data_IF_205766004191
#
_entry.id   IF_205766004191
#
_cell.length_a   1.000
_cell.length_b   1.000
_cell.length_c   1.000
_cell.angle_alpha   90.00
_cell.angle_beta   90.00
_cell.angle_gamma   90.00
#
_symmetry.space_group_name_H-M   'P 1'
#
loop_
_entity.id
_entity.type
_entity.pdbx_description
1 polymer ?
#
# COMPACT_ATOMS: atom_id res chain seq x y z
N UNK A 1 2.21 -2.21 -40.93
CA UNK A 1 1.90 -1.50 -39.83
C UNK A 1 2.01 -1.73 -38.59
N UNK A 2 2.89 -1.22 -37.62
CA UNK A 2 3.43 -1.50 -36.54
C UNK A 2 2.63 -1.16 -35.29
N UNK A 3 1.26 -1.90 -35.04
CA UNK A 3 0.52 -1.81 -34.19
C UNK A 3 -0.17 -2.62 -33.49
N UNK A 4 0.65 -3.29 -32.81
CA UNK A 4 0.37 -4.70 -31.84
C UNK A 4 0.63 -5.10 -30.65
N UNK A 5 1.82 -4.60 -30.02
CA UNK A 5 2.02 -5.01 -28.61
C UNK A 5 1.54 -4.11 -27.43
N UNK A 6 1.90 -2.39 -27.64
CA UNK A 6 1.54 -1.28 -26.97
C UNK A 6 0.19 -2.03 -26.15
N UNK A 7 -0.75 -1.87 -27.54
CA UNK A 7 -2.51 -2.09 -27.32
C UNK A 7 -2.73 -3.09 -26.45
N UNK A 8 -1.96 -4.40 -26.41
CA UNK A 8 -2.31 -5.69 -25.61
C UNK A 8 -1.61 -5.55 -24.14
N UNK A 9 -0.54 -4.26 -23.93
CA UNK A 9 0.14 -4.11 -22.46
C UNK A 9 -1.09 -3.47 -21.68
N UNK A 10 -1.70 -2.45 -22.18
CA UNK A 10 -3.17 -1.41 -21.82
C UNK A 10 -4.06 -2.02 -21.42
N UNK A 11 -4.28 -3.27 -22.32
CA UNK A 11 -5.82 -3.80 -22.15
C UNK A 11 -6.60 -3.70 -20.86
N UNK A 12 -7.67 -3.57 -20.64
CA UNK A 12 -7.93 -3.06 -19.02
C UNK A 12 -7.43 -1.99 -18.13
N UNK A 13 -6.94 -1.07 -18.78
CA UNK A 13 -5.84 -0.33 -17.84
C UNK A 13 -6.97 0.51 -16.96
N UNK A 14 -7.02 0.76 -15.84
CA UNK A 14 -8.13 1.75 -14.60
C UNK A 14 -9.40 0.69 -14.62
N UNK A 15 -9.29 -0.03 -15.57
CA UNK A 15 -10.87 -1.02 -15.51
C UNK A 15 -10.98 -2.10 -14.26
N UNK A 16 -10.21 -2.33 -13.51
CA UNK A 16 -9.82 -3.56 -12.49
C UNK A 16 -9.21 -2.85 -11.25
N UNK A 17 -9.38 -3.83 -10.11
CA UNK A 17 -9.13 -3.73 -8.91
C UNK A 17 -10.52 -3.56 -7.98
N UNK A 18 -9.65 -2.35 -7.21
CA UNK A 18 -10.92 -2.11 -5.36
C UNK A 18 -10.96 -0.82 -5.43
N UNK A 19 -11.41 -0.79 -4.20
CA UNK A 19 -11.48 0.80 -3.60
C UNK A 19 -10.01 1.28 -3.54
N UNK A 20 -9.10 0.16 -2.89
CA UNK A 20 -7.73 0.84 -2.56
C UNK A 20 -6.77 1.05 -3.60
N UNK A 21 -7.07 0.38 -4.86
CA UNK A 21 -6.06 -0.16 -5.84
C UNK A 21 -6.63 -0.03 -7.09
N UNK A 22 -6.15 0.67 -8.07
CA UNK A 22 -6.35 0.57 -9.79
C UNK A 22 -5.25 -1.26 -10.50
N UNK A 23 -5.50 -2.04 -10.86
CA UNK A 23 -5.39 -3.42 -10.99
C UNK A 23 -5.35 -4.45 -11.90
N UNK A 24 -4.52 -5.03 -12.97
CA UNK A 24 -5.53 -5.89 -13.67
C UNK A 24 -5.04 -7.54 -12.68
N UNK A 25 -4.56 -7.98 -11.30
CA UNK A 25 -4.48 -8.67 -10.68
C UNK A 25 -4.72 -8.63 -9.87
N UNK A 26 -4.98 -10.00 -9.07
CA UNK A 26 -5.80 -10.21 -7.72
C UNK A 26 -4.47 -10.94 -7.02
N UNK A 27 -4.67 -10.77 -6.17
CA UNK A 27 -3.28 -11.86 -4.58
C UNK A 27 -4.46 -13.15 -4.85
N UNK A 28 -3.15 -14.49 -4.43
CA UNK A 28 -3.31 -15.53 -3.12
C UNK A 28 -2.72 -15.26 -1.67
N UNK A 29 -3.56 -15.28 -1.42
CA UNK A 29 -3.15 -14.78 -0.12
C UNK A 29 -2.14 -16.06 0.73
N UNK A 30 -1.15 -16.10 0.82
CA UNK A 30 -0.37 -16.93 1.57
C UNK A 30 -0.65 -17.99 2.75
N UNK A 31 -1.05 -17.17 3.73
CA UNK A 31 -2.02 -17.05 5.28
C UNK A 31 -3.22 -18.20 5.00
N UNK A 32 -3.68 -17.76 4.58
CA UNK A 32 -5.41 -18.79 3.71
C UNK A 32 -5.71 -18.94 2.72
N UNK A 33 -4.65 -18.64 2.15
CA UNK A 33 -5.24 -19.34 0.64
C UNK A 33 -6.37 -19.09 -0.11
N UNK A 34 -6.79 -17.55 0.08
CA UNK A 34 -7.97 -16.71 -0.32
C UNK A 34 -7.45 -15.99 -1.30
N UNK A 35 -8.01 -15.71 -2.50
CA UNK A 35 -8.12 -14.89 -3.14
C UNK A 35 -8.71 -12.98 -2.94
N UNK A 36 -7.91 -12.26 -3.35
CA UNK A 36 -8.16 -11.17 -2.88
C UNK A 36 -7.77 -10.18 -3.88
N UNK A 37 -8.13 -8.77 -4.41
CA UNK A 37 -7.77 -7.93 -5.09
C UNK A 37 -6.23 -7.41 -4.47
N UNK A 38 -6.21 -7.25 -3.02
CA UNK A 38 -5.16 -6.61 -2.69
C UNK A 38 -5.38 -6.89 -1.58
N UNK A 39 -3.77 -6.96 -0.42
CA UNK A 39 -3.80 -6.90 0.65
C UNK A 39 -4.67 -6.23 1.65
N UNK A 40 -5.80 -4.74 1.53
CA UNK A 40 -6.31 -4.24 2.39
C UNK A 40 -7.76 -5.14 2.34
N UNK A 41 -8.05 -5.21 0.86
CA UNK A 41 -9.14 -6.42 1.07
C UNK A 41 -8.92 -7.57 1.37
N UNK A 42 -8.33 -8.04 2.04
CA UNK A 42 -7.97 -9.36 2.43
C UNK A 42 -7.94 -9.05 3.69
N UNK A 43 -7.31 -7.89 4.60
CA UNK A 43 -7.32 -7.76 6.60
C UNK A 43 -8.22 -7.07 6.38
N UNK A 44 -9.56 -5.97 5.66
CA UNK A 44 -10.30 -5.85 5.86
C UNK A 44 -11.49 -7.15 6.34
N UNK A 45 -11.38 -8.12 5.64
CA UNK A 45 -12.06 -9.35 5.42
C UNK A 45 -11.76 -10.41 6.75
N UNK A 46 -10.70 -10.46 6.78
CA UNK A 46 -9.85 -11.16 7.74
C UNK A 46 -9.93 -10.68 9.40
N UNK A 47 -10.07 -9.42 9.45
CA UNK A 47 -10.58 -8.59 10.29
C UNK A 47 -12.18 -8.55 11.15
N UNK A 48 -12.84 -8.90 9.96
CA UNK A 48 -14.15 -9.16 10.08
C UNK A 48 -14.73 -10.84 10.81
N UNK A 49 -13.32 -11.25 10.70
CA UNK A 49 -14.04 -12.63 11.52
C UNK A 49 -14.45 -12.88 12.53
N UNK A 50 -15.45 -13.67 12.46
CA UNK A 50 -16.10 -14.32 13.97
C UNK A 50 -15.24 -14.56 14.81
N UNK A 51 -14.57 -15.47 14.59
CA UNK A 51 -13.82 -15.85 15.69
C UNK A 51 -11.89 -15.20 15.60
N UNK A 52 -12.00 -14.57 17.12
CA UNK A 52 -10.90 -13.73 16.97
C UNK A 52 -9.24 -14.64 16.70
N UNK A 53 -9.25 -15.92 16.51
CA UNK A 53 -7.96 -16.20 16.82
C UNK A 53 -7.54 -16.97 15.11
N UNK A 54 -9.11 -16.52 13.98
CA UNK A 54 -8.91 -16.87 12.86
C UNK A 54 -8.73 -15.40 12.40
N UNK A 55 -8.36 -14.11 12.85
CA UNK A 55 -8.27 -12.82 12.58
C UNK A 55 -6.86 -13.01 12.03
N UNK A 56 -6.09 -12.63 11.03
CA UNK A 56 -4.90 -12.02 11.00
C UNK A 56 -4.70 -11.16 10.03
N UNK A 57 -3.47 -10.37 9.16
CA UNK A 57 -3.47 -9.89 8.23
C UNK A 57 -1.90 -10.28 7.44
N UNK A 58 -2.31 -10.03 5.83
CA UNK A 58 -1.53 -10.78 4.90
C UNK A 58 -0.08 -9.72 5.12
N UNK A 59 1.25 -11.04 5.24
CA UNK A 59 2.45 -10.48 4.90
C UNK A 59 2.55 -9.71 3.27
N UNK A 60 2.49 -8.45 3.01
CA UNK A 60 3.08 -8.78 1.29
C UNK A 60 4.10 -9.39 0.78
N UNK A 61 5.31 -9.35 1.43
CA UNK A 61 6.40 -9.84 0.81
C UNK A 61 6.06 -11.58 0.67
N UNK A 62 5.27 -12.01 1.27
CA UNK A 62 5.55 -13.48 1.10
C UNK A 62 3.97 -13.96 0.15
N UNK A 63 3.49 -12.89 -0.55
CA UNK A 63 3.06 -13.25 -1.76
C UNK A 63 3.39 -14.02 -2.85
N UNK A 64 3.65 -14.93 -3.27
CA UNK A 64 4.20 -15.55 -4.39
C UNK A 64 3.20 -15.83 -5.76
N UNK A 65 2.18 -15.93 -5.43
CA UNK A 65 0.98 -16.13 -6.84
C UNK A 65 -0.18 -14.68 -6.71
N UNK A 66 0.11 -14.66 -8.02
CA UNK A 66 -0.97 -13.64 -8.63
C UNK A 66 -2.13 -14.37 -9.34
N UNK A 67 -3.52 -14.19 -9.34
CA UNK A 67 -4.75 -14.27 -10.50
C UNK A 67 -4.17 -12.89 -11.47
N UNK A 68 -4.78 -13.45 -13.22
CA UNK A 68 -5.12 -12.08 -14.12
C UNK A 68 -6.18 -12.05 -13.49
N UNK A 69 -6.22 -10.40 -13.64
CA UNK A 69 -8.31 -10.19 -14.25
C UNK A 69 -8.38 -9.94 -15.07
N UNK A 70 -8.07 -9.81 -16.01
CA UNK A 70 -8.44 -10.26 -17.66
C UNK A 70 -8.61 -11.41 -18.01
N UNK A 71 -7.90 -12.88 -17.82
CA UNK A 71 -8.21 -13.90 -17.88
C UNK A 71 -7.94 -14.82 -16.67
N UNK A 72 -7.86 -14.90 -15.96
CA UNK A 72 -8.17 -15.34 -14.79
C UNK A 72 -7.06 -16.25 -14.61
N UNK A 73 -5.84 -16.07 -15.53
CA UNK A 73 -4.94 -17.22 -15.15
C UNK A 73 -3.60 -16.98 -13.40
N UNK A 74 -3.91 -17.85 -12.86
CA UNK A 74 -2.89 -18.00 -12.01
C UNK A 74 -1.57 -18.51 -11.94
N UNK A 75 -0.31 -17.54 -11.87
CA UNK A 75 0.89 -17.32 -12.16
C UNK A 75 1.80 -17.17 -10.49
N UNK A 76 3.05 -17.29 -11.05
CA UNK A 76 3.64 -16.62 -10.03
C UNK A 76 3.85 -14.88 -10.12
N UNK A 77 4.15 -14.05 -9.34
CA UNK A 77 4.67 -12.65 -9.28
C UNK A 77 5.32 -12.36 -10.68
N UNK A 78 4.99 -11.49 -11.50
CA UNK A 78 5.26 -10.73 -12.73
C UNK A 78 4.56 -9.70 -12.60
N UNK A 79 5.20 -8.43 -13.59
CA UNK A 79 4.88 -7.73 -13.98
C UNK A 79 3.69 -7.68 -15.23
N UNK A 80 3.78 -8.46 -16.07
CA UNK A 80 2.95 -9.26 -16.90
C UNK A 80 2.39 -10.81 -17.06
N UNK A 81 1.18 -10.55 -17.39
CA UNK A 81 0.61 -11.89 -17.64
C UNK A 81 0.98 -12.66 -18.49
N UNK A 82 1.54 -13.84 -18.00
CA UNK A 82 2.31 -15.13 -18.73
C UNK A 82 1.16 -15.46 -19.78
N UNK A 83 0.01 -15.57 -19.73
CA UNK A 83 -0.57 -16.23 -20.34
C UNK A 83 -1.67 -15.32 -22.09
N UNK A 84 -2.32 -14.03 -21.05
CA UNK A 84 -2.81 -13.29 -22.04
C UNK A 84 -1.67 -11.74 -22.28
N UNK A 85 -0.69 -11.50 -22.12
CA UNK A 85 0.05 -10.38 -22.07
C UNK A 85 0.03 -8.86 -21.64
N UNK A 86 -0.93 -8.99 -20.86
CA UNK A 86 -1.47 -7.67 -20.32
C UNK A 86 -0.04 -7.40 -19.12
N UNK A 87 0.45 -6.06 -18.99
CA UNK A 87 0.41 -5.50 -18.12
C UNK A 87 -0.43 -5.37 -16.89
N UNK A 88 0.09 -5.79 -15.43
CA UNK A 88 -0.72 -6.29 -14.44
C UNK A 88 -0.87 -4.88 -13.19
N UNK A 89 -0.20 -3.88 -14.10
CA UNK A 89 -0.48 -2.41 -12.83
C UNK A 89 0.94 -1.52 -13.60
N UNK A 90 0.40 -0.66 -13.81
CA UNK A 90 1.69 0.52 -14.19
C UNK A 90 2.93 0.71 -13.60
N UNK A 91 2.64 0.90 -12.39
CA UNK A 91 3.72 0.50 -11.17
C UNK A 91 3.34 -0.50 -10.62
N UNK A 92 4.54 -1.16 -10.91
CA UNK A 92 4.62 -2.79 -10.33
C UNK A 92 6.25 -2.57 -9.27
N UNK A 93 5.86 -2.95 -8.13
CA UNK A 93 6.89 -3.41 -6.95
C UNK A 93 7.26 -4.51 -6.63
N UNK A 94 8.59 -4.97 -7.09
CA UNK A 94 8.40 -6.68 -6.90
C UNK A 94 9.23 -6.86 -5.02
N UNK A 95 9.69 -5.78 -4.28
CA UNK A 95 9.88 -5.99 -3.39
C UNK A 95 8.66 -5.85 -2.44
N UNK A 96 7.46 -5.22 -3.02
CA UNK A 96 6.40 -5.07 -2.27
C UNK A 96 5.05 -6.13 -2.76
N UNK A 97 5.31 -6.70 -3.84
CA UNK A 97 4.56 -6.86 -3.92
C UNK A 97 3.31 -5.97 -4.76
N UNK A 98 3.70 -5.15 -5.38
CA UNK A 98 2.45 -3.83 -5.66
C UNK A 98 2.67 -3.42 -6.53
N UNK A 99 0.91 -3.64 -7.11
CA UNK A 99 0.51 -3.63 -8.53
C UNK A 99 -0.53 -1.94 -8.12
N UNK A 100 0.05 -0.93 -9.16
CA UNK A 100 -1.29 0.37 -9.39
C UNK A 100 -0.93 0.40 -10.57
N UNK A 101 -1.98 1.23 -11.16
CA UNK A 101 -2.55 1.82 -12.88
C UNK A 101 -2.52 3.29 -12.91
N UNK A 102 -2.65 3.42 -11.26
CA UNK A 102 -2.85 5.41 -10.99
C UNK A 102 -1.44 5.98 -10.83
N UNK A 103 -0.71 6.05 -11.96
CA UNK A 103 0.68 6.69 -11.77
C UNK A 103 0.49 8.39 -10.86
N UNK A 104 -1.14 8.97 -11.19
CA UNK A 104 -1.10 9.92 -10.85
C UNK A 104 -1.05 10.67 -8.69
N UNK A 105 -1.07 9.18 -8.54
CA UNK A 105 -0.34 8.90 -6.93
C UNK A 105 1.07 9.12 -6.85
N UNK A 106 1.81 9.21 -7.86
CA UNK A 106 2.89 9.41 -7.44
C UNK A 106 3.55 8.75 -6.78
N UNK A 107 3.52 7.18 -6.88
CA UNK A 107 3.99 6.14 -6.49
C UNK A 107 5.39 5.91 -6.38
N UNK A 108 5.72 5.66 -5.35
CA UNK A 108 7.53 5.36 -5.05
C UNK A 108 8.05 4.46 -4.44
N UNK A 109 8.91 3.38 -4.22
CA UNK A 109 9.72 2.35 -3.32
C UNK A 109 10.63 3.53 -2.22
N UNK A 110 10.57 3.33 -0.94
CA UNK A 110 11.60 3.88 -0.15
C UNK A 110 12.34 2.18 0.62
N UNK A 111 13.75 2.60 0.30
CA UNK A 111 14.32 1.12 0.48
C UNK A 111 14.55 0.99 1.87
N UNK A 112 15.15 2.42 2.47
CA UNK A 112 15.13 2.56 4.36
C UNK A 112 13.48 2.58 4.61
N UNK A 113 12.51 2.64 3.84
CA UNK A 113 11.44 2.41 4.87
C UNK A 113 11.05 0.93 4.17
N UNK A 114 11.04 -0.14 3.18
CA UNK A 114 10.96 -1.46 2.87
C UNK A 114 9.75 -1.20 2.47
N UNK A 115 9.19 0.00 1.85
CA UNK A 115 7.56 0.25 1.55
C UNK A 115 7.63 1.50 0.26
N UNK A 116 6.56 0.61 -0.20
CA UNK A 116 5.54 2.10 -1.33
C UNK A 116 5.02 2.85 -0.68
N UNK A 117 5.02 4.33 -1.21
CA UNK A 117 4.68 5.31 -0.43
C UNK A 117 3.84 6.13 -1.80
N UNK A 118 3.22 7.06 -1.58
CA UNK A 118 2.34 7.76 -2.71
C UNK A 118 2.77 9.43 -2.59
N UNK A 119 2.67 10.18 -3.04
CA UNK A 119 2.42 11.25 -3.34
C UNK A 119 3.65 12.15 -3.94
N UNK A 120 4.82 11.14 -4.53
CA UNK A 120 6.32 11.75 -5.56
C UNK A 120 7.04 11.64 -4.64
N UNK A 121 8.55 11.31 -5.26
CA UNK A 121 9.16 10.68 -4.16
C UNK A 121 10.33 12.17 -3.97
N UNK A 122 10.29 13.22 -4.69
CA UNK A 122 10.44 14.42 -4.58
C UNK A 122 9.28 15.51 -3.43
N UNK A 123 8.55 14.96 -3.02
CA UNK A 123 7.94 15.60 -2.07
C UNK A 123 8.43 15.03 -0.24
N UNK A 124 8.96 13.75 -0.59
CA UNK A 124 8.92 13.34 0.37
C UNK A 124 11.03 13.03 0.64
N UNK A 125 11.18 13.26 2.19
CA UNK A 125 12.41 13.07 2.36
C UNK A 125 12.60 11.37 3.93
N UNK A 126 13.48 10.83 3.43
CA UNK A 126 13.74 9.52 4.80
C UNK A 126 14.50 10.45 5.59
N UNK A 127 13.97 10.45 7.15
CA UNK A 127 14.21 11.10 8.14
C UNK A 127 15.01 10.02 9.26
N UNK A 128 16.28 9.32 8.92
CA UNK A 128 17.18 7.77 9.04
C UNK A 128 17.24 8.00 11.00
N UNK A 129 17.17 9.12 11.71
CA UNK A 129 17.09 9.08 12.91
C UNK A 129 15.32 8.60 13.60
N UNK A 130 13.96 9.30 12.55
CA UNK A 130 13.26 8.68 12.94
C UNK A 130 12.48 7.12 12.71
N UNK A 131 13.42 7.09 11.43
CA UNK A 131 13.04 5.18 10.64
C UNK A 131 11.88 5.62 9.88
N UNK A 132 11.26 6.99 9.54
CA UNK A 132 10.54 7.07 8.64
C UNK A 132 10.37 7.67 7.32
N UNK A 133 9.45 7.87 6.08
CA UNK A 133 9.22 9.10 5.64
C UNK A 133 8.30 10.09 5.82
N UNK A 134 9.27 11.58 5.66
CA UNK A 134 8.42 12.51 6.01
C UNK A 134 7.88 13.42 4.80
N UNK A 135 6.61 14.86 4.99
CA UNK A 135 6.97 15.38 3.67
C UNK A 135 8.23 16.35 3.74
N UNK A 136 8.94 16.65 2.44
CA UNK A 136 9.96 17.72 2.78
C UNK A 136 9.52 19.09 3.79
N UNK A 137 7.95 19.21 4.21
CA UNK A 137 7.81 20.50 4.56
C UNK A 137 8.11 20.88 5.87
N UNK A 138 8.34 18.95 6.57
CA UNK A 138 9.23 18.77 7.62
C UNK A 138 10.37 18.59 7.92
N UNK A 139 11.66 19.27 6.55
CA UNK A 139 13.01 18.78 6.80
C UNK A 139 13.30 20.09 7.19
N UNK A 140 14.29 19.36 8.67
CA UNK A 140 14.81 20.13 9.57
C UNK A 140 14.52 20.78 10.83
N UNK A 141 12.95 20.54 10.80
CA UNK A 141 11.72 21.52 11.35
C UNK A 141 11.26 20.53 12.97
N UNK A 142 10.96 19.08 12.29
CA UNK A 142 10.35 18.44 13.33
C UNK A 142 11.20 17.47 14.43
N UNK A 143 10.40 17.42 15.39
CA UNK A 143 10.90 16.98 16.76
C UNK A 143 11.13 15.41 16.33
N UNK A 144 12.25 15.04 16.06
CA UNK A 144 12.63 13.67 16.00
C UNK A 144 12.54 12.71 16.98
N UNK A 145 11.88 11.40 17.19
CA UNK A 145 11.36 10.63 18.08
C UNK A 145 11.74 9.07 17.75
N UNK A 146 13.01 8.59 17.80
CA UNK A 146 13.09 7.28 17.28
C UNK A 146 12.12 6.34 17.13
N UNK A 147 11.87 5.68 15.81
CA UNK A 147 10.91 4.62 15.49
C UNK A 147 9.25 5.69 15.58
N UNK A 148 9.14 6.58 15.17
CA UNK A 148 7.91 7.78 15.68
C UNK A 148 6.87 6.75 15.37
N UNK A 149 6.56 6.12 13.84
CA UNK A 149 6.10 5.18 12.90
C UNK A 149 5.64 3.77 13.62
N UNK A 150 6.59 3.39 14.33
CA UNK A 150 6.65 1.77 14.61
C UNK A 150 5.63 1.78 15.74
N UNK A 151 4.32 2.53 15.87
CA UNK A 151 3.64 2.24 17.04
C UNK A 151 2.26 2.03 16.42
N UNK A 152 1.30 1.82 17.32
CA UNK A 152 -0.36 2.02 16.82
C UNK A 152 -1.34 3.30 17.32
N UNK A 153 -1.58 3.34 16.56
CA UNK A 153 -2.49 4.92 16.75
C UNK A 153 -3.48 5.25 17.95
N UNK A 154 -2.92 5.54 19.24
CA UNK A 154 -3.57 6.38 20.63
C UNK A 154 -5.43 6.19 20.17
N UNK A 155 -5.68 6.36 19.51
CA UNK A 155 -7.00 6.49 19.19
C UNK A 155 -7.99 5.16 18.24
N UNK A 156 -7.51 5.30 16.86
CA UNK A 156 -7.96 3.52 16.36
C UNK A 156 -7.30 2.63 16.39
N UNK A 157 -6.13 2.48 17.41
CA UNK A 157 -5.31 1.52 17.77
C UNK A 157 -4.61 0.81 16.01
N UNK A 158 -4.81 0.95 15.22
CA UNK A 158 -4.21 1.12 13.70
C UNK A 158 -3.25 1.02 13.76
N UNK A 159 -2.04 0.34 12.99
CA UNK A 159 -0.63 0.19 13.05
C UNK A 159 -0.43 1.47 12.33
N UNK A 160 0.45 2.49 12.43
CA UNK A 160 1.20 3.59 12.24
C UNK A 160 2.03 3.36 10.62
N UNK A 161 2.93 2.36 10.45
CA UNK A 161 3.90 2.58 9.59
C UNK A 161 3.39 2.06 8.09
N UNK A 162 2.37 1.00 7.91
CA UNK A 162 2.28 0.63 6.89
C UNK A 162 0.64 1.18 6.26
N UNK A 163 -0.37 1.71 7.42
CA UNK A 163 -1.33 2.51 7.08
C UNK A 163 -1.36 3.44 6.14
N UNK A 164 -2.83 3.70 5.11
CA UNK A 164 -2.56 4.83 4.13
C UNK A 164 -3.17 5.51 4.32
N UNK A 165 -3.30 5.91 5.70
CA UNK A 165 -4.05 7.04 6.42
C UNK A 165 -3.10 8.13 6.43
N UNK A 166 -3.63 9.35 5.89
CA UNK A 166 -2.52 10.66 6.76
C UNK A 166 -1.68 10.71 7.70
N UNK A 167 -0.71 11.02 8.14
CA UNK A 167 -0.08 10.92 9.84
C UNK A 167 -0.17 12.73 10.15
N UNK A 168 -0.43 12.69 11.22
CA UNK A 168 0.04 14.15 12.01
C UNK A 168 1.20 13.82 12.82
N UNK A 169 2.09 14.95 12.77
CA UNK A 169 3.34 14.66 13.60
C UNK A 169 3.16 15.90 14.41
N UNK A 170 3.03 15.30 16.00
CA UNK A 170 3.11 16.17 17.28
C UNK A 170 4.08 16.53 17.37
N UNK A 171 3.99 17.94 18.72
CA UNK A 171 5.15 18.69 18.91
C UNK A 171 5.57 17.96 19.95
N UNK A 172 5.48 17.08 20.33
CA UNK A 172 6.77 16.10 21.43
C UNK A 172 7.08 15.15 20.35
N UNK A 173 6.74 14.93 19.21
CA UNK A 173 7.35 14.06 17.98
C UNK A 173 6.67 12.95 17.50
N UNK A 174 5.81 12.47 18.43
CA UNK A 174 5.05 11.35 18.55
C UNK A 174 3.96 11.71 16.99
N UNK A 175 3.56 10.13 16.58
CA UNK A 175 2.45 10.19 14.98
C UNK A 175 1.64 9.59 15.90
N UNK A 176 0.51 10.26 15.05
CA UNK A 176 -0.85 9.62 15.05
C UNK A 176 -1.75 10.19 13.75
N UNK A 177 -2.62 9.13 13.42
CA UNK A 177 -3.59 9.34 11.87
C UNK A 177 -3.80 10.75 12.18
N UNK A 178 -4.09 11.59 11.27
CA UNK A 178 -4.75 12.70 11.01
C UNK A 178 -5.99 13.36 11.22
N UNK A 179 -7.08 12.44 10.96
CA UNK A 179 -8.02 12.34 11.01
C UNK A 179 -8.32 12.02 13.29
N UNK A 180 -7.94 11.32 13.41
CA UNK A 180 -7.82 10.93 15.02
C UNK A 180 -7.27 12.51 15.30
N UNK A 181 -6.32 12.66 15.39
CA UNK A 181 -5.87 13.86 15.85
C UNK A 181 -6.70 15.33 15.42
N UNK A 182 -7.80 14.99 14.75
CA UNK A 182 -8.66 15.87 14.27
C UNK A 182 -9.77 15.96 15.27
N UNK A 183 -10.10 14.69 15.32
CA UNK A 183 -11.08 14.43 16.01
C UNK A 183 -10.97 14.52 17.28
N UNK A 184 -9.95 14.70 17.93
CA UNK A 184 -9.55 14.72 19.55
C UNK A 184 -9.70 16.20 19.56
N UNK A 185 -9.33 17.29 19.08
CA UNK A 185 -9.65 18.42 18.90
C UNK A 185 -10.67 19.10 18.58
N UNK A 186 -11.19 18.33 18.14
CA UNK A 186 -12.89 18.82 17.86
C UNK A 186 -13.65 18.67 19.47
N UNK A 187 -13.27 17.77 20.35
CA UNK A 187 -13.55 16.58 21.34
C UNK A 187 -13.39 17.61 22.34
N UNK A 188 -12.22 18.08 22.60
CA UNK A 188 -11.61 19.24 23.40
C UNK A 188 -11.41 20.75 23.16
N UNK A 189 -13.03 21.03 22.72
CA UNK A 189 -14.12 21.83 22.36
C UNK A 189 -15.07 22.00 22.99
#
# INVERSE_FOLDING_TARGET
>A
MEGTNDERLDFGKMGYGCKHYRRRCMIRAPCCNEVYDCRHCHNEAANMLKRIYDRHELVRSDVKQVICSVCDTEQPVGRTCTNCGVNMGEYFCDICIFYDDDLDKGLFHCDDCGICRVGGRENFFHCKKCGSCYSIGLLGNHSCVENSMRHHCPICYEYMFDTMKDTAVMKCGHTMHRDCYNEMLKRDK
#
